data_IF_011986698278
#
_entry.id   IF_011986698278
#
_cell.length_a   1.000
_cell.length_b   1.000
_cell.length_c   1.000
_cell.angle_alpha   90.00
_cell.angle_beta   90.00
_cell.angle_gamma   90.00
#
_symmetry.space_group_name_H-M   'P 1'
#
loop_
_entity.id
_entity.type
_entity.pdbx_description
1 polymer ?
#
# COMPACT_ATOMS: atom_id res chain seq x y z
N UNK A 1 15.28 48.50 36.32
CA UNK A 1 16.17 48.63 37.42
C UNK A 1 15.64 47.34 38.39
N UNK A 2 16.61 46.53 38.75
CA UNK A 2 16.57 45.19 39.31
C UNK A 2 16.56 44.16 38.24
N UNK A 3 17.77 43.64 37.69
CA UNK A 3 18.69 43.79 38.56
C UNK A 3 18.99 42.42 39.42
N UNK A 4 18.93 41.34 39.77
CA UNK A 4 19.35 40.00 40.34
C UNK A 4 19.62 39.28 40.40
N UNK A 5 20.88 38.89 39.10
CA UNK A 5 20.92 36.81 39.62
C UNK A 5 21.82 37.03 40.77
N UNK A 6 21.63 35.75 41.59
CA UNK A 6 23.13 34.76 41.13
C UNK A 6 22.50 33.46 41.60
N UNK A 7 23.53 32.34 41.02
CA UNK A 7 24.61 31.70 41.97
C UNK A 7 23.77 30.24 41.98
N UNK A 8 24.73 29.26 41.33
CA UNK A 8 25.51 28.03 41.41
C UNK A 8 24.82 27.27 42.51
N UNK A 9 24.67 25.87 42.03
CA UNK A 9 25.64 24.95 42.73
C UNK A 9 24.73 23.63 42.24
N UNK A 10 26.39 22.68 42.49
CA UNK A 10 26.49 21.05 42.83
C UNK A 10 26.01 20.01 41.30
N UNK A 11 27.04 19.75 40.82
CA UNK A 11 27.04 18.31 40.21
C UNK A 11 26.19 17.10 40.76
N UNK A 12 25.86 16.10 40.25
CA UNK A 12 26.02 14.87 40.24
C UNK A 12 26.09 14.06 39.69
N UNK A 13 27.32 13.53 38.95
CA UNK A 13 27.40 12.32 38.28
C UNK A 13 27.20 10.91 38.95
N UNK A 14 26.13 10.12 38.12
CA UNK A 14 25.71 9.16 38.42
C UNK A 14 26.10 8.01 37.58
N UNK A 15 27.66 7.60 37.62
CA UNK A 15 27.71 6.33 36.81
C UNK A 15 26.90 5.11 36.73
N UNK A 16 26.10 5.21 35.73
CA UNK A 16 25.73 3.74 35.74
C UNK A 16 26.02 2.43 35.24
N UNK A 17 25.81 1.62 35.83
CA UNK A 17 27.20 0.10 35.75
C UNK A 17 26.64 -0.11 34.35
N UNK A 18 27.72 -0.57 33.38
CA UNK A 18 27.86 -1.48 32.18
C UNK A 18 27.66 -2.56 32.44
N UNK A 19 26.24 -3.35 32.64
CA UNK A 19 25.79 -4.49 32.90
C UNK A 19 26.49 -4.83 31.42
N UNK A 20 27.33 -5.93 31.85
CA UNK A 20 27.78 -6.86 30.54
C UNK A 20 26.59 -7.97 30.08
N UNK A 21 25.93 -7.75 29.19
CA UNK A 21 24.70 -8.33 28.95
C UNK A 21 25.11 -9.47 28.02
N UNK A 22 25.20 -10.76 28.44
CA UNK A 22 25.81 -11.47 27.21
C UNK A 22 25.01 -11.42 25.93
N UNK A 23 25.24 -11.55 24.95
CA UNK A 23 25.05 -11.24 23.85
C UNK A 23 24.24 -12.53 23.55
N UNK A 24 23.16 -12.58 23.75
CA UNK A 24 21.87 -13.65 23.27
C UNK A 24 22.20 -13.93 22.05
N UNK A 25 22.91 -15.36 21.55
CA UNK A 25 23.52 -15.45 20.00
C UNK A 25 21.86 -15.93 19.31
N UNK A 26 22.01 -14.66 18.77
CA UNK A 26 20.63 -14.27 17.69
C UNK A 26 20.33 -15.31 16.88
N UNK A 27 19.44 -16.69 17.30
CA UNK A 27 19.19 -17.69 16.18
C UNK A 27 18.94 -16.90 15.09
N UNK A 28 19.47 -17.78 14.07
CA UNK A 28 19.07 -16.87 12.59
C UNK A 28 17.41 -17.08 12.23
N UNK A 29 16.54 -16.07 12.50
CA UNK A 29 15.19 -16.26 12.45
C UNK A 29 14.92 -16.85 10.45
N UNK A 30 14.87 -18.40 10.86
CA UNK A 30 14.53 -19.00 9.59
C UNK A 30 13.80 -18.17 8.88
N UNK A 31 13.65 -17.18 8.00
CA UNK A 31 12.74 -16.84 6.84
C UNK A 31 12.07 -17.56 6.50
N UNK A 32 11.12 -17.89 6.82
CA UNK A 32 9.86 -19.19 5.95
C UNK A 32 10.66 -19.22 4.70
N UNK A 33 10.52 -20.32 3.82
CA UNK A 33 10.40 -20.10 2.39
C UNK A 33 9.85 -20.00 1.47
N UNK A 34 9.84 -18.87 1.00
CA UNK A 34 8.59 -18.63 -0.10
C UNK A 34 7.39 -19.58 -0.38
N UNK A 35 7.57 -21.30 -0.83
CA UNK A 35 6.65 -22.49 -0.33
C UNK A 35 6.24 -22.68 0.71
N UNK A 36 6.88 -22.56 1.77
CA UNK A 36 5.90 -22.65 2.75
C UNK A 36 5.15 -21.59 3.41
N UNK A 37 5.15 -20.40 2.94
CA UNK A 37 4.33 -19.23 2.60
C UNK A 37 2.82 -19.77 1.85
N UNK A 38 3.34 -19.74 1.15
CA UNK A 38 2.38 -20.30 0.30
C UNK A 38 1.54 -21.78 0.36
N UNK A 39 1.88 -22.23 1.45
CA UNK A 39 1.41 -23.29 1.86
C UNK A 39 0.59 -23.55 3.32
N UNK A 40 1.23 -22.39 4.14
CA UNK A 40 0.32 -21.93 5.28
C UNK A 40 -0.42 -20.62 5.47
N UNK A 41 -0.45 -19.94 3.76
CA UNK A 41 -1.66 -18.89 3.71
C UNK A 41 -3.04 -19.71 3.50
N UNK A 42 -3.72 -19.64 4.91
CA UNK A 42 -5.24 -20.10 4.56
C UNK A 42 -6.12 -18.88 4.85
N UNK A 43 -7.16 -19.38 5.01
CA UNK A 43 -8.31 -18.53 5.51
C UNK A 43 -8.34 -17.32 5.93
N UNK A 44 -7.63 -17.50 7.20
CA UNK A 44 -7.79 -16.51 8.43
C UNK A 44 -6.37 -15.63 7.69
N UNK A 45 -5.73 -15.87 7.57
CA UNK A 45 -4.76 -14.40 6.45
C UNK A 45 -5.29 -13.94 5.52
N UNK A 46 -5.91 -14.69 4.59
CA UNK A 46 -6.35 -14.40 3.52
C UNK A 46 -7.58 -13.09 4.26
N UNK A 47 -8.19 -13.04 5.03
CA UNK A 47 -9.22 -12.48 5.64
C UNK A 47 -8.45 -11.11 6.20
N UNK A 48 -7.88 -11.99 7.43
CA UNK A 48 -6.58 -10.46 7.71
C UNK A 48 -5.89 -9.85 6.72
N UNK A 49 -5.77 -10.08 5.80
CA UNK A 49 -4.74 -9.00 4.79
C UNK A 49 -5.75 -8.36 3.95
N UNK A 50 -7.12 -8.73 3.53
CA UNK A 50 -8.26 -8.18 3.23
C UNK A 50 -8.36 -6.68 3.94
N UNK A 51 -8.73 -7.19 4.98
CA UNK A 51 -9.23 -6.34 6.24
C UNK A 51 -8.35 -5.51 6.45
N UNK A 52 -7.27 -5.74 6.82
CA UNK A 52 -5.59 -4.70 6.09
C UNK A 52 -5.86 -3.82 5.64
N UNK A 53 -5.96 -3.99 3.97
CA UNK A 53 -5.86 -3.94 2.97
C UNK A 53 -6.73 -2.96 2.81
N UNK A 54 -8.15 -3.32 3.06
CA UNK A 54 -9.36 -2.44 3.46
C UNK A 54 -9.14 -0.60 3.79
N UNK A 55 -8.57 -0.95 5.11
CA UNK A 55 -7.84 -0.15 6.23
C UNK A 55 -7.49 0.75 4.91
N UNK A 56 -5.94 0.28 5.20
CA UNK A 56 -5.14 1.27 4.06
C UNK A 56 -5.98 2.02 2.94
N UNK A 57 -6.20 1.47 1.96
CA UNK A 57 -7.43 1.98 0.88
C UNK A 57 -7.89 3.11 1.59
N UNK A 58 -9.07 2.94 3.02
CA UNK A 58 -9.90 3.91 3.37
C UNK A 58 -8.78 4.91 4.23
N UNK A 59 -7.63 4.66 4.09
CA UNK A 59 -6.66 5.76 5.13
C UNK A 59 -5.81 7.12 4.04
N UNK A 60 -6.21 8.01 4.90
CA UNK A 60 -6.40 9.78 4.33
C UNK A 60 -4.55 10.03 3.16
N UNK A 61 -3.84 8.78 3.59
CA UNK A 61 -2.20 8.87 2.79
C UNK A 61 -2.98 8.34 1.25
N UNK A 62 -3.70 7.41 1.13
CA UNK A 62 -4.42 6.86 -0.02
C UNK A 62 -4.68 7.60 -0.93
N UNK A 63 -6.05 7.96 0.15
CA UNK A 63 -7.07 8.93 -0.41
C UNK A 63 -6.20 10.09 -1.08
N UNK A 64 -5.33 11.02 -0.52
CA UNK A 64 -4.78 11.75 -1.28
C UNK A 64 -3.88 11.51 -2.44
N UNK A 65 -3.37 9.88 -2.55
CA UNK A 65 -2.58 9.73 -3.02
C UNK A 65 -3.28 9.83 -4.58
N UNK A 66 -4.82 8.98 -4.38
CA UNK A 66 -5.84 8.95 -5.58
C UNK A 66 -6.41 10.06 -5.94
N UNK A 67 -6.33 11.24 -5.02
CA UNK A 67 -7.04 12.45 -5.54
C UNK A 67 -5.45 13.26 -6.52
N UNK A 68 -4.71 13.34 -6.04
CA UNK A 68 -3.60 13.29 -6.59
C UNK A 68 -3.33 13.20 -7.88
N UNK A 69 -3.28 11.72 -8.23
CA UNK A 69 -3.49 11.01 -9.35
C UNK A 69 -4.80 11.17 -10.25
N UNK A 70 -5.82 11.82 -9.63
CA UNK A 70 -6.81 11.82 -10.64
C UNK A 70 -6.86 13.50 -11.18
N UNK A 71 -6.39 14.36 -10.10
CA UNK A 71 -5.91 15.94 -10.69
C UNK A 71 -5.38 15.72 -11.94
N UNK A 72 -3.64 14.77 -11.81
CA UNK A 72 -3.10 14.84 -12.95
C UNK A 72 -3.60 14.29 -13.81
N UNK A 73 -4.28 13.48 -14.13
CA UNK A 73 -5.04 12.97 -15.31
C UNK A 73 -6.21 14.21 -15.71
N UNK A 74 -6.92 14.75 -14.92
CA UNK A 74 -7.38 15.98 -15.35
C UNK A 74 -7.00 16.99 -15.83
N UNK A 75 -5.71 17.54 -16.05
CA UNK A 75 -4.67 17.95 -16.33
C UNK A 75 -3.84 17.37 -17.37
N UNK A 76 -3.94 16.08 -17.69
CA UNK A 76 -3.38 15.49 -18.92
C UNK A 76 -3.93 14.79 -19.45
N UNK A 77 -5.18 15.25 -20.41
CA UNK A 77 -6.48 14.37 -21.14
C UNK A 77 -5.49 13.44 -22.38
N UNK A 78 -3.96 13.08 -22.58
CA UNK A 78 -3.50 12.51 -23.59
C UNK A 78 -2.90 10.99 -22.77
N UNK A 79 -3.57 10.55 -21.40
CA UNK A 79 -3.82 8.82 -20.80
C UNK A 79 -4.70 8.73 -21.25
N UNK A 80 -4.37 7.22 -22.05
CA UNK A 80 -5.21 6.09 -22.11
C UNK A 80 -6.10 5.86 -21.27
N UNK A 81 -7.10 4.95 -21.05
CA UNK A 81 -7.79 4.52 -20.20
C UNK A 81 -7.33 3.27 -19.55
N UNK A 82 -6.13 2.36 -20.62
CA UNK A 82 -5.55 1.46 -20.22
C UNK A 82 -4.09 2.34 -19.15
N UNK A 83 -3.71 3.24 -19.24
CA UNK A 83 -2.37 4.46 -18.93
C UNK A 83 -2.95 4.51 -16.97
N UNK A 84 -4.39 4.63 -16.99
CA UNK A 84 -5.01 5.26 -15.71
C UNK A 84 -4.85 4.05 -15.14
N UNK A 85 -5.74 3.09 -15.72
CA UNK A 85 -5.53 1.56 -14.95
C UNK A 85 -4.37 1.54 -14.29
N UNK A 86 -3.37 0.97 -15.35
CA UNK A 86 -2.16 0.88 -14.68
C UNK A 86 -1.59 1.77 -13.51
N UNK A 87 -1.80 3.05 -13.34
CA UNK A 87 -1.42 4.03 -12.52
C UNK A 87 -2.09 3.51 -11.27
N UNK A 88 -3.05 3.19 -11.35
CA UNK A 88 -4.05 2.51 -10.42
C UNK A 88 -3.57 1.59 -9.49
N UNK A 89 -3.44 0.64 -10.55
CA UNK A 89 -2.49 -1.11 -10.04
C UNK A 89 -1.15 -0.96 -9.35
N UNK A 90 -0.41 0.18 -9.77
CA UNK A 90 1.12 0.55 -9.41
C UNK A 90 0.76 1.59 -8.09
N UNK A 91 -0.11 2.19 -7.96
CA UNK A 91 -0.62 2.98 -6.47
C UNK A 91 -1.11 1.41 -5.35
N UNK A 92 -1.75 0.79 -5.95
CA UNK A 92 -2.20 -0.54 -4.79
C UNK A 92 -1.24 -1.77 -4.82
N UNK A 93 -0.41 -1.44 -5.87
CA UNK A 93 0.65 -2.47 -5.80
C UNK A 93 1.77 -1.90 -4.77
N UNK A 94 1.93 -0.60 -4.42
CA UNK A 94 2.80 -0.39 -2.87
C UNK A 94 1.96 -0.51 -1.72
N UNK A 95 0.71 -0.48 -1.99
CA UNK A 95 0.39 -0.41 -0.62
C UNK A 95 0.43 -1.80 -0.16
N UNK A 96 0.39 -2.70 -1.13
CA UNK A 96 0.11 -4.47 -0.92
C UNK A 96 1.36 -4.51 -0.36
N UNK A 97 2.50 -4.02 -1.06
CA UNK A 97 4.26 -4.83 -0.95
C UNK A 97 4.23 -4.22 0.53
N UNK A 98 3.72 -3.28 1.12
CA UNK A 98 3.73 -2.70 2.73
C UNK A 98 3.26 -3.62 3.45
N UNK A 99 2.49 -4.51 3.34
CA UNK A 99 1.85 -5.29 3.94
C UNK A 99 2.23 -6.85 3.81
N UNK A 100 1.93 -7.30 2.79
CA UNK A 100 2.37 -8.66 2.05
C UNK A 100 3.84 -9.49 2.62
N UNK A 101 4.62 -8.77 3.28
CA UNK A 101 5.83 -9.54 4.14
C UNK A 101 5.44 -10.02 5.46
N UNK A 102 4.30 -9.84 6.40
CA UNK A 102 3.87 -9.84 7.01
C UNK A 102 3.35 -10.83 7.36
N UNK A 103 2.77 -11.76 6.21
CA UNK A 103 1.96 -12.11 5.46
C UNK A 103 2.87 -13.75 5.16
N UNK A 104 4.06 -13.55 4.99
CA UNK A 104 5.04 -14.36 4.89
C UNK A 104 5.40 -14.51 3.15
N UNK A 105 5.03 -13.28 2.70
CA UNK A 105 5.63 -13.02 0.88
C UNK A 105 6.79 -11.83 0.76
N UNK A 106 7.17 -12.15 -0.56
CA UNK A 106 7.98 -11.23 -0.53
C UNK A 106 7.33 -10.11 -0.81
N UNK A 107 7.94 -8.86 -0.19
CA UNK A 107 8.15 -7.17 -0.70
C UNK A 107 8.32 -6.80 -2.47
N UNK A 108 7.90 -7.99 -2.78
CA UNK A 108 8.52 -7.34 -4.63
C UNK A 108 7.47 -7.12 -5.30
N UNK A 109 7.33 -7.02 -6.58
CA UNK A 109 5.95 -7.04 -7.62
C UNK A 109 5.59 -8.23 -7.36
N UNK A 110 6.34 -9.39 -7.88
CA UNK A 110 6.43 -10.81 -8.16
C UNK A 110 5.54 -11.82 -6.63
N UNK A 111 6.29 -11.15 -5.37
CA UNK A 111 5.33 -11.20 -4.14
C UNK A 111 3.92 -10.97 -3.99
N UNK A 112 3.69 -9.40 -4.18
CA UNK A 112 2.47 -8.84 -4.36
C UNK A 112 1.21 -10.22 -5.04
N UNK A 113 2.06 -10.27 -6.07
CA UNK A 113 0.84 -11.02 -7.78
C UNK A 113 0.64 -12.49 -7.15
N UNK A 114 1.86 -13.26 -6.36
CA UNK A 114 1.58 -14.54 -5.29
C UNK A 114 0.14 -14.16 -4.42
N UNK A 115 0.32 -13.05 -3.54
CA UNK A 115 -0.52 -12.85 -2.30
C UNK A 115 -1.97 -12.80 -3.11
N UNK A 116 -2.17 -11.72 -4.33
CA UNK A 116 -3.10 -12.18 -4.77
C UNK A 116 -4.11 -13.15 -5.16
N UNK A 117 -2.96 -13.73 -6.30
CA UNK A 117 -3.52 -15.06 -6.52
C UNK A 117 -3.61 -15.99 -5.20
N UNK A 118 -2.94 -16.06 -4.12
CA UNK A 118 -3.42 -16.84 -3.41
C UNK A 118 -5.07 -16.00 -2.35
N UNK A 119 -5.08 -15.32 -1.87
CA UNK A 119 -6.56 -14.31 -1.77
C UNK A 119 -7.69 -15.04 -2.80
N UNK A 120 -6.86 -14.50 -4.46
CA UNK A 120 -8.14 -15.39 -5.12
C UNK A 120 -8.32 -16.76 -4.94
N UNK A 121 -7.62 -17.52 -4.73
CA UNK A 121 -7.64 -19.18 -4.74
C UNK A 121 -8.64 -19.12 -3.23
N UNK A 122 -8.53 -18.74 -1.98
CA UNK A 122 -9.11 -18.93 -0.98
C UNK A 122 -10.56 -17.98 -1.61
N UNK A 123 -10.71 -17.12 -1.62
CA UNK A 123 -11.68 -16.16 -2.60
C UNK A 123 -12.84 -17.32 -3.15
N UNK A 124 -12.33 -18.09 -4.13
CA UNK A 124 -13.08 -19.00 -5.00
C UNK A 124 -13.72 -20.23 -3.67
N UNK A 125 -13.08 -20.51 -2.69
CA UNK A 125 -13.55 -21.27 -2.11
C UNK A 125 -14.85 -20.15 -0.75
N UNK A 126 -14.24 -19.60 -0.29
CA UNK A 126 -15.12 -18.27 0.35
C UNK A 126 -15.71 -17.29 0.37
N UNK A 127 -17.05 -17.86 -0.01
CA UNK A 127 -17.56 -16.28 -0.21
C UNK A 127 -17.69 -14.83 0.60
N UNK A 128 -17.00 -14.86 2.22
CA UNK A 128 -17.19 -13.62 2.30
C UNK A 128 -15.67 -13.32 2.33
N UNK A 129 -14.79 -13.79 2.09
CA UNK A 129 -12.97 -13.37 1.59
C UNK A 129 -13.49 -12.50 -0.09
N UNK A 130 -14.49 -13.13 -1.07
CA UNK A 130 -15.11 -12.63 -2.09
C UNK A 130 -15.91 -11.36 -2.12
N UNK A 131 -16.56 -11.66 -0.93
CA UNK A 131 -17.32 -9.95 -0.76
C UNK A 131 -15.89 -8.83 -0.33
N UNK A 132 -15.44 -9.26 1.12
CA UNK A 132 -14.99 -8.43 0.76
C UNK A 132 -13.56 -8.05 0.11
N UNK A 133 -12.67 -8.89 -0.84
CA UNK A 133 -12.45 -8.01 -1.93
C UNK A 133 -13.06 -7.53 -3.13
N UNK A 134 -14.50 -7.78 -3.60
CA UNK A 134 -15.13 -7.11 -4.25
C UNK A 134 -15.33 -5.50 -3.32
N UNK A 135 -15.52 -5.70 -2.37
CA UNK A 135 -15.60 -3.86 -1.70
C UNK A 135 -14.29 -3.33 -1.94
N UNK A 136 -13.26 -3.77 -1.49
CA UNK A 136 -12.08 -3.46 -1.26
C UNK A 136 -11.78 -3.07 -2.87
N UNK A 137 -12.22 -3.60 -4.40
CA UNK A 137 -12.24 -3.17 -5.68
C UNK A 137 -13.24 -2.30 -5.60
N UNK A 138 -14.38 -1.75 -5.55
CA UNK A 138 -15.49 -1.12 -5.11
C UNK A 138 -14.65 0.47 -4.28
N UNK A 139 -14.09 0.37 -3.50
CA UNK A 139 -14.18 1.11 -2.44
C UNK A 139 -12.53 2.16 -3.45
N UNK A 140 -11.68 1.02 -3.67
CA UNK A 140 -10.56 1.38 -5.13
C UNK A 140 -11.08 3.02 -5.70
N UNK A 141 -11.85 1.71 -6.58
CA UNK A 141 -12.71 3.33 -8.03
C UNK A 141 -13.60 4.27 -7.26
N UNK A 142 -14.29 3.81 -6.24
CA UNK A 142 -14.86 4.97 -5.98
C UNK A 142 -14.35 6.20 -6.18
N UNK A 143 -13.11 6.56 -5.44
CA UNK A 143 -11.92 7.67 -5.37
C UNK A 143 -11.28 8.34 -6.57
N UNK A 144 -11.97 7.68 -8.07
CA UNK A 144 -11.36 7.99 -9.62
C UNK A 144 -12.44 8.40 -10.19
N UNK A 145 -12.83 9.82 -10.07
CA UNK A 145 -13.55 10.45 -10.73
C UNK A 145 -13.83 10.63 -12.60
N UNK A 146 -12.73 10.30 -13.15
CA UNK A 146 -12.50 10.76 -14.46
C UNK A 146 -12.02 9.39 -14.84
N UNK A 147 -12.18 7.97 -14.42
CA UNK A 147 -11.85 7.17 -14.78
C UNK A 147 -13.51 6.30 -15.78
N UNK A 148 -14.47 6.56 -15.52
CA UNK A 148 -15.60 6.54 -16.14
C UNK A 148 -16.04 7.67 -17.27
N UNK A 149 -15.27 8.82 -17.44
CA UNK A 149 -15.35 10.14 -18.57
C UNK A 149 -14.79 9.22 -19.84
N UNK A 150 -15.95 9.39 -20.78
CA UNK A 150 -15.31 8.94 -21.85
C UNK A 150 -14.52 9.89 -22.49
N UNK A 151 -13.58 9.30 -23.04
CA UNK A 151 -12.11 10.91 -23.01
C UNK A 151 -12.75 11.49 -24.17
N UNK A 152 -12.64 12.73 -24.17
CA UNK A 152 -13.03 13.92 -25.22
C UNK A 152 -13.03 13.05 -26.72
N UNK A 153 -13.69 12.62 -27.45
CA UNK A 153 -13.66 12.34 -28.79
C UNK A 153 -12.78 13.44 -29.49
N UNK A 154 -11.56 13.29 -29.60
CA UNK A 154 -10.60 13.97 -30.40
C UNK A 154 -11.43 14.40 -31.59
N UNK A 155 -11.99 15.07 -32.01
CA UNK A 155 -12.74 15.68 -33.06
C UNK A 155 -12.01 15.43 -34.26
N UNK A 156 -12.10 14.37 -34.99
CA UNK A 156 -11.63 14.13 -35.74
C UNK A 156 -10.77 15.09 -37.09
N UNK A 157 -9.75 15.69 -36.61
CA UNK A 157 -9.57 16.47 -38.09
C UNK A 157 -10.09 16.36 -39.23
N UNK A 158 -11.27 17.12 -39.60
CA UNK A 158 -11.70 16.60 -41.06
C UNK A 158 -10.73 17.49 -41.73
N UNK A 159 -9.67 16.65 -42.45
CA UNK A 159 -8.91 17.24 -43.23
C UNK A 159 -9.39 18.08 -44.32
N UNK A 160 -9.22 19.06 -44.10
CA UNK A 160 -9.79 19.79 -45.36
C UNK A 160 -8.93 20.10 -46.65
N UNK A 161 -8.76 19.34 -47.14
CA UNK A 161 -8.04 18.80 -48.72
C UNK A 161 -8.68 19.78 -49.00
N UNK A 162 -8.24 21.30 -49.24
CA UNK A 162 -8.89 22.26 -50.57
C UNK A 162 -7.79 22.37 -51.33
N UNK A 163 -7.99 22.33 -52.72
CA UNK A 163 -7.17 21.80 -53.96
C UNK A 163 -6.02 23.22 -53.91
#
# INVERSE_FOLDING_TARGET
AGDAEPKAAAAKAATAPTVLAAEPKSLPKARPTAAMADAAFGVEAARALVAELLEKYQSDDFIRRCQALDDMWAKNNNQTQADRLLSITRLCDNVMRSLISRYGFDASPDGAKRAERAVMDVARAHADVKERRALLTSTIFAHFKHLNDPAPRRPLATSSSVR
#
